data_IF_014243180291
#
_entry.id   IF_014243180291
#
_cell.length_a   1.000
_cell.length_b   1.000
_cell.length_c   1.000
_cell.angle_alpha   90.00
_cell.angle_beta   90.00
_cell.angle_gamma   90.00
#
_symmetry.space_group_name_H-M   'P 1'
#
loop_
_entity.id
_entity.type
_entity.pdbx_description
1 polymer ?
#
# COMPACT_ATOMS: atom_id res chain seq x y z
N UNK A 1 -20.75 -26.27 28.20
CA UNK A 1 -18.68 -25.68 28.93
C UNK A 1 -17.89 -25.61 28.16
N UNK A 2 -17.23 -26.68 27.21
CA UNK A 2 -16.41 -26.75 26.56
C UNK A 2 -16.56 -25.67 24.99
N UNK A 3 -17.41 -25.79 24.74
CA UNK A 3 -17.95 -24.72 24.12
C UNK A 3 -17.77 -23.25 23.98
N UNK A 4 -17.86 -22.77 25.29
CA UNK A 4 -17.76 -21.46 25.92
C UNK A 4 -16.50 -21.26 26.73
N UNK A 5 -15.69 -22.32 26.74
CA UNK A 5 -14.52 -22.61 26.95
C UNK A 5 -13.64 -21.97 26.10
N UNK A 6 -13.83 -23.04 24.99
CA UNK A 6 -12.80 -22.47 23.23
C UNK A 6 -13.03 -20.96 22.68
N UNK A 7 -14.27 -20.73 22.92
CA UNK A 7 -14.87 -19.04 23.03
C UNK A 7 -13.57 -18.38 23.66
N UNK A 8 -14.14 -18.42 25.26
CA UNK A 8 -12.94 -17.82 26.18
C UNK A 8 -11.47 -17.68 25.42
N UNK A 9 -11.10 -18.58 24.98
CA UNK A 9 -9.45 -19.04 25.37
C UNK A 9 -9.29 -18.42 23.93
N UNK A 10 -10.12 -18.41 22.50
CA UNK A 10 -9.83 -17.72 21.58
C UNK A 10 -9.67 -15.92 21.17
N UNK A 11 -10.89 -15.65 22.39
CA UNK A 11 -11.02 -14.43 22.44
C UNK A 11 -9.91 -13.90 23.22
N UNK A 12 -9.16 -14.53 24.40
CA UNK A 12 -8.29 -14.17 24.94
C UNK A 12 -6.80 -14.07 24.10
N UNK A 13 -6.50 -14.82 23.15
CA UNK A 13 -5.91 -15.16 22.42
C UNK A 13 -5.67 -14.32 21.20
N UNK A 14 -6.66 -13.57 20.60
CA UNK A 14 -7.00 -12.43 19.90
C UNK A 14 -6.87 -11.29 20.37
N UNK A 15 -6.75 -10.95 21.93
CA UNK A 15 -6.72 -9.95 22.96
C UNK A 15 -5.02 -9.57 22.63
N UNK A 16 -4.40 -10.54 23.26
CA UNK A 16 -2.96 -10.93 23.06
C UNK A 16 -2.17 -10.58 22.02
N UNK A 17 -2.79 -11.16 20.97
CA UNK A 17 -1.80 -11.05 19.62
C UNK A 17 -2.41 -9.74 18.96
N UNK A 18 -3.38 -8.62 19.17
CA UNK A 18 -3.92 -7.43 18.55
C UNK A 18 -2.68 -6.66 19.84
N UNK A 19 -2.74 -6.97 21.12
CA UNK A 19 -1.80 -5.92 21.71
C UNK A 19 -0.55 -6.31 21.29
N UNK A 20 0.41 -7.57 20.94
CA UNK A 20 1.83 -7.65 20.81
C UNK A 20 1.49 -6.92 19.26
N UNK A 21 0.71 -7.13 17.99
CA UNK A 21 0.82 -6.08 16.90
C UNK A 21 0.77 -5.07 16.84
N UNK A 22 0.17 -4.28 17.79
CA UNK A 22 -0.19 -2.60 18.01
C UNK A 22 1.45 -2.11 18.80
N UNK A 23 2.25 -3.36 19.85
CA UNK A 23 3.07 -2.68 20.31
C UNK A 23 4.44 -2.61 18.92
N UNK A 24 4.51 -3.82 18.74
CA UNK A 24 5.85 -4.15 17.62
C UNK A 24 5.71 -3.32 16.42
N UNK A 25 4.48 -3.18 16.37
CA UNK A 25 4.11 -2.29 15.01
C UNK A 25 4.57 -0.60 15.02
N UNK A 26 4.11 -0.34 16.41
CA UNK A 26 4.43 1.07 17.02
C UNK A 26 5.50 1.58 17.30
N UNK A 27 5.77 0.22 17.85
CA UNK A 27 8.00 0.37 18.73
C UNK A 27 8.79 0.43 16.81
N UNK A 28 8.15 0.31 16.03
CA UNK A 28 9.37 0.27 14.60
C UNK A 28 8.79 1.41 13.83
N UNK A 29 7.48 2.22 14.06
CA UNK A 29 7.05 3.42 13.41
C UNK A 29 7.15 4.87 14.07
N UNK A 30 7.34 4.31 15.92
CA UNK A 30 7.83 5.56 16.73
C UNK A 30 9.15 6.03 16.70
N UNK A 31 10.20 5.75 16.11
CA UNK A 31 11.34 6.36 15.65
C UNK A 31 11.09 7.08 14.23
N UNK A 32 9.94 7.24 13.33
CA UNK A 32 9.73 7.30 12.17
C UNK A 32 8.63 9.12 12.60
N UNK A 33 8.04 8.83 13.68
CA UNK A 33 7.24 10.24 13.95
C UNK A 33 7.27 11.48 13.67
N UNK A 34 8.72 11.67 13.81
CA UNK A 34 9.45 13.32 13.51
C UNK A 34 9.76 13.28 12.10
N UNK A 35 10.36 12.62 11.16
CA UNK A 35 9.59 12.02 9.87
C UNK A 35 8.79 12.02 8.88
N UNK A 36 7.70 11.42 9.62
CA UNK A 36 6.16 11.83 9.35
C UNK A 36 5.71 13.44 8.70
N UNK A 37 6.06 13.61 10.14
CA UNK A 37 6.15 15.69 10.34
C UNK A 37 6.51 16.22 8.97
N UNK A 38 8.03 16.15 9.05
CA UNK A 38 8.84 16.27 7.68
C UNK A 38 8.13 15.65 6.87
N UNK A 39 7.91 14.62 6.67
CA UNK A 39 7.45 14.35 5.12
C UNK A 39 5.63 15.02 4.50
N UNK A 40 4.91 15.55 6.03
CA UNK A 40 3.65 16.35 5.99
C UNK A 40 4.39 17.62 5.88
N UNK A 41 5.19 18.35 6.19
CA UNK A 41 5.41 19.30 5.73
C UNK A 41 6.01 19.55 4.12
N UNK A 42 7.10 18.59 3.69
CA UNK A 42 7.51 18.46 2.35
C UNK A 42 5.58 18.68 1.38
N UNK A 43 5.15 17.45 1.85
CA UNK A 43 3.94 17.64 1.39
C UNK A 43 2.87 18.76 1.08
N UNK A 44 2.90 19.83 1.98
CA UNK A 44 2.38 20.54 2.60
C UNK A 44 2.84 21.71 1.12
N UNK A 45 4.23 21.68 1.61
CA UNK A 45 4.83 23.16 0.23
C UNK A 45 4.41 22.49 -1.15
N UNK A 46 4.62 21.09 -1.15
CA UNK A 46 4.32 20.77 -2.57
C UNK A 46 2.58 21.05 -3.03
N UNK A 47 1.78 20.55 -2.32
CA UNK A 47 0.52 21.05 -2.65
C UNK A 47 -0.02 22.73 -2.60
N UNK A 48 0.76 23.63 -1.86
CA UNK A 48 0.45 24.57 -2.19
C UNK A 48 1.53 25.41 -3.15
N UNK A 49 2.94 25.17 -3.18
CA UNK A 49 3.14 25.22 -5.10
C UNK A 49 2.12 24.76 -6.31
N UNK A 50 1.10 23.57 -6.15
CA UNK A 50 0.70 22.88 -6.67
C UNK A 50 -0.08 24.29 -7.01
N UNK A 51 -0.89 25.00 -6.35
CA UNK A 51 -1.44 26.20 -6.72
C UNK A 51 -1.20 27.78 -7.75
N UNK A 52 0.56 26.98 -7.99
CA UNK A 52 1.03 28.29 -8.25
C UNK A 52 0.19 28.66 -9.80
N UNK A 53 0.11 26.91 -10.73
CA UNK A 53 -0.40 26.69 -12.39
C UNK A 53 -1.72 27.52 -12.71
N UNK A 54 -2.92 27.25 -11.61
CA UNK A 54 -4.05 27.12 -11.48
C UNK A 54 -4.19 28.66 -11.02
N UNK A 55 -3.56 29.16 -10.19
CA UNK A 55 -3.68 30.86 -10.61
C UNK A 55 -2.72 31.78 -11.31
N UNK A 56 -1.79 30.93 -11.77
CA UNK A 56 -1.11 31.70 -13.06
C UNK A 56 -2.02 31.82 -13.93
N UNK A 57 -2.62 30.19 -14.70
CA UNK A 57 -3.63 30.69 -15.64
C UNK A 57 -4.83 31.43 -15.25
N UNK A 58 -5.21 31.15 -14.15
CA UNK A 58 -6.12 32.52 -14.03
C UNK A 58 -6.32 33.79 -13.79
N UNK A 59 -5.02 34.14 -13.53
CA UNK A 59 -4.72 35.50 -13.75
C UNK A 59 -4.74 36.09 -15.24
N UNK A 60 -4.04 35.04 -16.25
CA UNK A 60 -3.64 35.27 -17.38
C UNK A 60 -4.65 35.19 -17.82
N UNK A 61 -6.22 34.74 -17.73
CA UNK A 61 -7.15 34.53 -18.54
C UNK A 61 -8.33 36.00 -18.04
N UNK A 62 -8.48 35.86 -17.07
CA UNK A 62 -9.24 36.92 -16.12
C UNK A 62 -7.95 39.03 -16.39
N UNK A 63 -7.03 38.84 -16.22
CA UNK A 63 -6.39 40.17 -16.07
C UNK A 63 -5.66 40.28 -17.05
N UNK A 64 -4.74 39.24 -17.71
CA UNK A 64 -3.94 39.88 -19.14
C UNK A 64 -4.26 39.41 -20.31
N UNK A 65 -5.16 38.58 -20.36
CA UNK A 65 -6.03 38.54 -21.51
C UNK A 65 -6.85 39.52 -21.96
N UNK A 66 -7.82 40.00 -21.12
CA UNK A 66 -8.65 41.52 -21.49
C UNK A 66 -8.04 42.78 -21.13
N UNK A 67 -6.96 42.86 -20.03
CA UNK A 67 -6.47 44.24 -19.80
C UNK A 67 -4.96 44.55 -20.96
N UNK A 68 -4.29 43.30 -21.41
CA UNK A 68 -3.30 43.75 -21.86
C UNK A 68 -1.84 43.86 -21.53
N UNK A 69 -1.65 43.40 -19.98
CA UNK A 69 -0.85 43.66 -19.26
C UNK A 69 0.40 42.52 -19.39
N UNK A 70 1.16 43.28 -20.37
CA UNK A 70 2.41 42.48 -20.33
C UNK A 70 3.83 42.43 -19.47
N UNK A 71 3.44 43.40 -18.41
CA UNK A 71 4.34 43.27 -17.41
C UNK A 71 4.45 42.66 -16.68
N UNK A 72 2.79 42.40 -16.31
CA UNK A 72 1.97 41.72 -15.23
C UNK A 72 2.39 40.36 -15.58
N UNK A 73 2.30 39.60 -16.81
CA UNK A 73 2.25 38.43 -17.58
C UNK A 73 3.76 38.05 -17.48
N UNK A 74 4.83 39.00 -17.30
CA UNK A 74 6.10 38.62 -17.36
C UNK A 74 6.43 37.84 -16.29
N UNK A 75 6.13 38.61 -15.18
CA UNK A 75 5.92 38.60 -13.62
C UNK A 75 5.39 37.62 -13.37
N UNK A 76 3.93 37.00 -13.85
CA UNK A 76 3.47 35.56 -13.22
C UNK A 76 4.53 34.59 -14.01
N UNK A 77 4.64 34.28 -14.87
CA UNK A 77 5.47 33.50 -15.75
C UNK A 77 6.77 33.20 -14.88
N UNK A 78 7.32 34.70 -14.09
CA UNK A 78 8.61 33.99 -13.80
C UNK A 78 8.20 33.44 -12.75
N UNK A 79 7.20 33.85 -11.70
CA UNK A 79 6.66 33.71 -10.73
C UNK A 79 6.56 31.97 -10.78
N UNK A 80 5.64 31.59 -12.06
CA UNK A 80 5.37 30.30 -12.04
C UNK A 80 6.12 29.35 -12.40
N UNK A 81 6.81 29.42 -13.03
CA UNK A 81 8.72 29.03 -13.36
C UNK A 81 9.06 28.26 -12.06
N UNK A 82 9.46 29.61 -11.23
CA UNK A 82 9.83 29.46 -9.88
C UNK A 82 9.67 28.45 -9.00
N UNK A 83 8.15 28.67 -8.96
CA UNK A 83 7.14 27.52 -8.31
C UNK A 83 7.35 26.50 -8.74
N UNK A 84 7.23 25.96 -10.08
CA UNK A 84 7.57 24.61 -11.02
C UNK A 84 8.67 23.84 -10.50
N UNK A 85 10.23 24.72 -10.41
CA UNK A 85 11.00 24.51 -10.37
C UNK A 85 11.00 24.06 -8.49
N UNK A 86 10.50 24.70 -7.49
CA UNK A 86 10.46 24.56 -5.87
C UNK A 86 9.69 23.22 -6.39
N UNK A 87 8.73 22.74 -6.68
CA UNK A 87 7.64 21.85 -6.82
C UNK A 87 8.41 20.65 -7.38
N UNK A 88 9.64 20.98 -8.12
CA UNK A 88 9.76 19.64 -8.55
C UNK A 88 11.13 18.86 -7.75
N UNK A 89 12.16 20.15 -7.71
CA UNK A 89 12.86 19.88 -5.85
C UNK A 89 12.26 19.32 -4.91
N UNK A 90 11.50 19.75 -4.10
CA UNK A 90 10.44 19.45 -2.97
C UNK A 90 9.87 17.94 -2.82
N UNK A 91 9.55 17.48 -4.54
CA UNK A 91 9.27 16.23 -4.82
C UNK A 91 10.27 15.15 -4.97
N UNK A 92 11.29 15.67 -5.29
CA UNK A 92 12.79 14.52 -4.92
C UNK A 92 13.54 14.59 -3.59
N UNK A 93 13.51 15.88 -2.93
CA UNK A 93 13.77 15.84 -1.82
C UNK A 93 12.49 14.92 -0.66
N UNK A 94 11.14 15.07 -1.26
CA UNK A 94 10.44 14.02 -0.75
C UNK A 94 10.27 12.47 -0.81
N UNK A 95 10.88 12.08 -2.40
CA UNK A 95 11.31 10.98 -2.22
C UNK A 95 12.52 10.32 -2.12
N UNK A 96 13.25 10.83 -1.85
CA UNK A 96 14.48 10.44 -1.22
C UNK A 96 14.64 10.76 0.39
N UNK A 97 13.84 10.85 1.05
CA UNK A 97 13.22 11.12 1.93
C UNK A 97 12.55 10.19 2.41
N UNK A 98 11.16 9.39 1.82
CA UNK A 98 10.73 8.34 1.49
C UNK A 98 11.78 6.80 1.68
N UNK A 99 12.27 7.16 0.73
CA UNK A 99 13.48 6.00 0.55
C UNK A 99 14.26 5.47 1.48
N UNK A 100 14.60 6.95 2.24
CA UNK A 100 16.09 6.89 3.55
C UNK A 100 15.20 6.40 4.83
N UNK A 101 13.41 6.23 4.59
CA UNK A 101 12.82 5.92 5.82
C UNK A 101 12.49 4.45 5.62
N UNK A 102 12.28 4.16 3.78
CA UNK A 102 12.64 2.89 3.68
C UNK A 102 13.46 1.94 4.04
N UNK A 103 14.77 2.05 4.02
CA UNK A 103 15.84 1.04 4.32
C UNK A 103 15.86 1.35 5.66
N UNK A 104 15.39 2.12 6.58
CA UNK A 104 15.97 2.03 8.30
C UNK A 104 14.90 0.85 8.35
N UNK A 105 13.67 1.11 8.27
CA UNK A 105 12.56 0.24 8.08
C UNK A 105 13.16 -1.36 7.84
N UNK A 106 13.43 -1.57 7.21
CA UNK A 106 14.18 -2.53 5.88
C UNK A 106 15.06 -3.53 7.17
N UNK A 107 15.96 -2.69 7.32
CA UNK A 107 17.36 -3.12 8.43
C UNK A 107 16.88 -3.38 10.02
N UNK A 108 15.80 -2.59 10.31
CA UNK A 108 15.29 -3.04 11.57
C UNK A 108 14.10 -4.09 11.66
N UNK A 109 13.45 -4.63 10.45
CA UNK A 109 12.20 -5.40 10.75
C UNK A 109 13.36 -6.49 10.13
N UNK A 110 13.99 -6.43 9.42
CA UNK A 110 15.07 -8.10 9.00
C UNK A 110 15.86 -8.07 10.48
N UNK A 111 16.50 -7.62 11.23
CA UNK A 111 17.08 -7.64 12.46
C UNK A 111 16.56 -8.35 13.55
N UNK A 112 15.39 -7.69 13.35
CA UNK A 112 14.46 -8.10 14.44
C UNK A 112 13.58 -9.79 13.84
N UNK A 113 13.23 -9.86 12.81
CA UNK A 113 12.61 -11.42 12.56
C UNK A 113 13.95 -11.96 12.54
N UNK A 114 15.23 -11.62 12.00
CA UNK A 114 16.23 -12.73 12.08
C UNK A 114 16.74 -13.00 13.35
N UNK A 115 16.56 -12.21 14.65
CA UNK A 115 17.11 -12.03 16.12
C UNK A 115 15.43 -13.20 16.44
N UNK A 116 14.44 -12.92 16.00
CA UNK A 116 13.11 -14.02 16.17
C UNK A 116 13.13 -15.04 15.64
N UNK A 117 13.81 -15.73 14.72
CA UNK A 117 14.17 -17.22 14.17
C UNK A 117 15.25 -17.78 14.95
N UNK A 118 15.94 -16.94 15.07
CA UNK A 118 17.12 -17.63 16.03
C UNK A 118 16.80 -17.97 17.49
N UNK A 119 15.40 -17.38 18.31
CA UNK A 119 15.37 -17.27 19.43
C UNK A 119 13.92 -18.17 19.51
N UNK A 120 13.63 -18.69 18.28
CA UNK A 120 12.37 -19.89 18.66
C UNK A 120 12.73 -20.88 19.38
N UNK A 121 12.26 -21.69 19.56
CA UNK A 121 12.27 -23.45 20.38
C UNK A 121 12.23 -23.76 19.26
N UNK A 122 12.90 -25.02 19.16
CA UNK A 122 13.23 -25.90 17.78
C UNK A 122 12.24 -26.50 17.48
N UNK A 123 11.16 -26.82 18.66
CA UNK A 123 9.75 -27.81 17.98
C UNK A 123 8.83 -26.37 17.70
N UNK A 124 8.87 -25.53 17.28
CA UNK A 124 8.33 -24.68 16.76
C UNK A 124 8.90 -24.69 15.53
N UNK A 125 10.23 -24.58 14.67
CA UNK A 125 11.10 -24.49 13.65
C UNK A 125 10.55 -25.97 12.78
N UNK A 126 10.79 -26.72 13.65
CA UNK A 126 10.28 -28.29 12.68
C UNK A 126 8.83 -28.33 12.61
N UNK A 127 8.03 -27.82 13.29
CA UNK A 127 6.52 -27.64 12.81
C UNK A 127 6.43 -27.04 12.01
N UNK A 128 6.90 -26.30 11.18
CA UNK A 128 6.87 -25.27 9.79
C UNK A 128 7.46 -25.81 8.76
N UNK A 129 6.98 -25.95 7.27
CA UNK A 129 7.64 -26.27 6.48
C UNK A 129 9.24 -24.71 5.99
N UNK A 130 9.96 -25.38 5.24
CA UNK A 130 10.52 -24.48 4.80
C UNK A 130 9.94 -23.00 3.66
N UNK A 131 9.45 -23.14 3.16
CA UNK A 131 8.17 -22.60 2.33
C UNK A 131 7.43 -21.48 3.13
N UNK A 132 7.34 -22.17 4.27
CA UNK A 132 6.60 -20.96 5.45
C UNK A 132 7.53 -20.34 5.86
N UNK A 133 8.76 -20.28 6.09
CA UNK A 133 10.04 -19.67 6.34
C UNK A 133 10.20 -18.48 5.38
N UNK A 134 10.36 -18.56 4.51
CA UNK A 134 10.37 -18.11 3.13
C UNK A 134 9.34 -17.18 3.31
N UNK A 135 8.07 -17.43 3.24
CA UNK A 135 6.66 -16.75 3.18
C UNK A 135 6.90 -15.28 4.11
N UNK A 136 7.33 -15.83 5.17
CA UNK A 136 8.03 -15.12 6.16
C UNK A 136 8.57 -13.77 6.43
N UNK A 137 9.43 -14.13 5.48
CA UNK A 137 10.81 -12.89 5.01
C UNK A 137 9.88 -12.02 4.00
N UNK A 138 9.57 -12.84 2.79
CA UNK A 138 8.57 -12.53 2.40
C UNK A 138 7.45 -10.89 2.34
N UNK A 139 6.97 -11.63 3.78
CA UNK A 139 5.80 -10.63 4.57
C UNK A 139 6.31 -9.65 5.24
N UNK A 140 7.96 -9.73 5.87
CA UNK A 140 8.44 -8.26 5.92
C UNK A 140 8.59 -7.47 4.52
N UNK A 141 9.50 -8.04 3.62
CA UNK A 141 9.90 -7.61 2.33
C UNK A 141 8.08 -6.66 2.07
N UNK A 142 6.92 -7.15 1.96
CA UNK A 142 5.61 -6.53 2.07
C UNK A 142 5.43 -5.22 2.83
N UNK A 143 5.76 -5.51 3.70
CA UNK A 143 5.75 -4.26 4.84
C UNK A 143 6.39 -3.22 4.55
N UNK A 144 7.80 -3.69 4.62
CA UNK A 144 8.57 -2.43 4.00
C UNK A 144 8.67 -1.99 2.79
N UNK A 145 7.94 -2.14 1.39
CA UNK A 145 7.46 -2.31 0.08
C UNK A 145 6.24 -1.10 0.45
N UNK A 146 5.10 -1.14 1.30
CA UNK A 146 4.02 -0.82 2.02
C UNK A 146 4.03 1.10 2.28
N UNK A 147 5.40 0.66 3.54
CA UNK A 147 5.68 1.82 4.25
C UNK A 147 6.90 2.29 3.30
N UNK A 148 7.30 2.05 2.65
CA UNK A 148 8.34 2.71 1.51
C UNK A 148 8.02 3.17 -0.11
N UNK A 149 6.42 2.75 -0.13
CA UNK A 149 5.84 3.18 -1.52
C UNK A 149 5.33 4.07 -1.35
N UNK A 150 4.73 3.62 -2.47
CA UNK A 150 2.94 5.13 -3.63
C UNK A 150 2.35 5.38 -1.97
N UNK A 151 1.59 3.77 -1.53
CA UNK A 151 0.52 4.00 -0.50
C UNK A 151 0.64 5.08 0.67
N UNK A 152 2.36 5.52 0.83
CA UNK A 152 2.10 5.84 2.34
C UNK A 152 2.10 7.12 1.63
N UNK A 153 2.87 7.76 0.30
CA UNK A 153 2.92 9.05 -0.35
C UNK A 153 1.11 9.32 0.27
N UNK A 154 0.43 8.24 -0.85
CA UNK A 154 -0.85 8.57 -0.90
C UNK A 154 -1.67 8.78 0.54
N UNK A 155 -1.44 8.45 1.29
CA UNK A 155 -2.02 8.48 2.51
C UNK A 155 -1.69 9.94 3.21
N UNK A 156 -0.82 10.40 2.66
CA UNK A 156 -0.25 12.31 2.94
C UNK A 156 -1.08 12.75 2.03
N UNK A 157 -1.20 12.52 0.71
CA UNK A 157 -1.64 13.44 -0.03
C UNK A 157 -3.23 13.31 0.17
N UNK A 158 -3.87 12.62 0.87
CA UNK A 158 -5.50 12.15 1.08
C UNK A 158 -5.62 13.40 1.55
N UNK A 159 -5.29 13.91 2.68
CA UNK A 159 -6.26 15.10 3.64
C UNK A 159 -6.05 16.08 2.72
N UNK A 160 -5.34 15.98 1.49
CA UNK A 160 -5.30 17.96 1.08
C UNK A 160 -6.42 17.68 -0.35
N UNK A 161 -7.44 16.84 -0.10
CA UNK A 161 -8.59 16.32 -1.34
C UNK A 161 -9.27 17.23 -0.61
N UNK A 162 -9.58 17.60 0.50
CA UNK A 162 -10.33 18.17 1.23
C UNK A 162 -10.13 20.20 1.06
N UNK A 163 -8.69 20.16 1.44
CA UNK A 163 -8.48 21.43 0.86
C UNK A 163 -8.26 21.97 -0.13
N UNK A 164 -8.42 21.33 -1.65
CA UNK A 164 -8.43 21.55 -2.70
C UNK A 164 -10.00 21.72 -3.08
N UNK A 165 -10.75 21.09 -2.36
CA UNK A 165 -12.53 21.26 -2.65
C UNK A 165 -12.65 22.07 -1.90
N UNK A 166 -12.27 22.89 -1.13
CA UNK A 166 -12.05 24.19 -0.07
C UNK A 166 -11.91 25.04 -0.89
N UNK A 167 -10.44 24.78 -1.50
CA UNK A 167 -10.49 26.36 -2.46
C UNK A 167 -10.45 25.97 -4.09
N UNK A 168 -11.83 25.08 -4.35
CA UNK A 168 -12.49 25.04 -5.54
C UNK A 168 -13.89 25.72 -5.10
N UNK A 169 -14.14 25.44 -3.66
CA UNK A 169 -15.62 26.28 -3.64
C UNK A 169 -15.24 27.85 -3.64
N UNK A 170 -14.14 28.43 -3.06
CA UNK A 170 -13.77 29.74 -2.98
C UNK A 170 -13.56 30.00 -4.48
N UNK A 171 -12.99 29.58 -5.68
CA UNK A 171 -12.90 29.99 -7.07
C UNK A 171 -13.98 30.17 -7.63
N UNK A 172 -14.44 28.59 -7.41
CA UNK A 172 -15.84 28.51 -8.23
C UNK A 172 -17.01 27.70 -7.56
N UNK A 173 -17.52 29.01 -6.61
CA UNK A 173 -18.41 28.62 -5.93
C UNK A 173 -19.53 27.55 -7.03
N UNK A 174 -20.44 27.68 -8.18
CA UNK A 174 -21.67 27.67 -8.37
C UNK A 174 -20.79 26.35 -9.25
N UNK A 175 -19.89 25.31 -9.57
CA UNK A 175 -19.56 24.01 -9.93
C UNK A 175 -18.79 23.28 -8.56
N UNK A 176 -18.93 23.78 -7.82
CA UNK A 176 -18.33 23.00 -6.16
C UNK A 176 -19.06 21.78 -5.72
N UNK A 177 -20.41 21.64 -6.23
CA UNK A 177 -21.29 21.07 -4.80
C UNK A 177 -20.98 19.71 -6.40
N UNK A 178 -20.42 19.47 -7.61
CA UNK A 178 -19.99 18.19 -8.52
C UNK A 178 -19.27 17.45 -7.22
N UNK A 179 -18.51 18.55 -6.85
CA UNK A 179 -16.99 17.77 -6.15
C UNK A 179 -18.01 16.68 -5.05
N UNK A 180 -18.85 17.06 -4.14
CA UNK A 180 -19.49 16.33 -3.29
C UNK A 180 -20.72 15.30 -3.67
N UNK A 181 -20.11 14.93 -5.37
CA UNK A 181 -20.93 14.13 -6.19
C UNK A 181 -19.60 12.90 -6.56
N UNK A 182 -18.90 13.61 -7.15
CA UNK A 182 -17.61 13.05 -7.54
C UNK A 182 -16.79 11.97 -6.80
N UNK A 183 -16.53 12.69 -5.31
CA UNK A 183 -15.69 12.24 -4.47
C UNK A 183 -15.79 10.78 -3.89
N UNK A 184 -17.51 10.96 -3.73
CA UNK A 184 -18.24 9.29 -3.18
C UNK A 184 -17.96 8.92 -4.60
N UNK A 185 -18.13 9.03 -5.89
CA UNK A 185 -18.57 8.11 -6.63
C UNK A 185 -17.06 7.30 -7.12
N UNK A 186 -15.83 7.96 -6.69
CA UNK A 186 -14.85 7.39 -6.91
C UNK A 186 -14.54 6.57 -5.60
N UNK A 187 -14.90 7.08 -4.51
CA UNK A 187 -14.90 6.07 -2.97
C UNK A 187 -15.05 5.02 -3.51
N UNK A 188 -16.95 5.20 -3.98
CA UNK A 188 -17.60 3.79 -3.95
C UNK A 188 -16.81 3.05 -5.62
N UNK A 189 -16.36 3.66 -6.30
CA UNK A 189 -15.54 2.66 -7.50
C UNK A 189 -14.13 2.25 -6.48
N UNK A 190 -13.40 2.66 -5.43
CA UNK A 190 -12.28 2.31 -4.95
C UNK A 190 -12.88 1.07 -4.01
N UNK A 191 -13.98 1.34 -3.51
CA UNK A 191 -14.58 0.30 -2.82
C UNK A 191 -14.93 -1.10 -3.22
N UNK A 192 -15.81 -1.11 -4.63
CA UNK A 192 -16.22 -2.02 -5.05
C UNK A 192 -15.08 -2.94 -6.12
N UNK A 193 -13.64 -1.86 -6.21
CA UNK A 193 -12.48 -2.23 -7.04
C UNK A 193 -11.94 -3.10 -5.67
N UNK A 194 -12.00 -3.10 -4.44
CA UNK A 194 -11.35 -3.46 -3.45
C UNK A 194 -11.96 -5.16 -3.31
N UNK A 195 -13.10 -5.05 -3.12
CA UNK A 195 -13.96 -6.10 -3.25
C UNK A 195 -13.42 -7.85 -4.14
N UNK A 196 -14.14 -6.71 -5.67
CA UNK A 196 -13.86 -7.70 -6.33
C UNK A 196 -12.61 -8.41 -6.83
N UNK A 197 -11.56 -7.25 -6.87
CA UNK A 197 -10.49 -7.67 -6.99
C UNK A 197 -9.64 -8.68 -6.18
N UNK A 198 -9.96 -8.54 -4.25
CA UNK A 198 -9.55 -9.36 -3.49
C UNK A 198 -10.20 -10.76 -3.39
N UNK A 199 -11.45 -10.48 -3.91
CA UNK A 199 -11.84 -12.36 -4.25
C UNK A 199 -11.13 -13.33 -5.56
N UNK A 200 -10.82 -12.49 -6.39
CA UNK A 200 -9.90 -12.85 -7.47
C UNK A 200 -8.69 -12.94 -7.42
N UNK A 201 -7.86 -12.67 -6.34
CA UNK A 201 -6.91 -12.05 -6.12
C UNK A 201 -6.73 -13.74 -5.23
N UNK A 202 -7.41 -14.02 -4.35
CA UNK A 202 -7.51 -15.32 -3.14
C UNK A 202 -7.37 -16.34 -4.50
N UNK A 203 -8.18 -16.30 -5.21
CA UNK A 203 -8.78 -17.55 -5.96
C UNK A 203 -7.32 -17.93 -6.34
N UNK A 204 -6.27 -16.71 -7.38
CA UNK A 204 -5.52 -16.81 -8.05
C UNK A 204 -3.96 -17.31 -7.05
N UNK A 205 -3.80 -16.76 -6.12
CA UNK A 205 -3.08 -17.21 -5.36
C UNK A 205 -3.23 -18.75 -4.82
N UNK A 206 -4.96 -19.26 -4.24
CA UNK A 206 -4.47 -20.45 -4.06
C UNK A 206 -4.04 -21.42 -5.52
N UNK A 207 -4.62 -21.30 -6.60
CA UNK A 207 -4.19 -21.89 -7.69
C UNK A 207 -2.56 -21.90 -8.13
N UNK A 208 -1.80 -21.00 -7.83
CA UNK A 208 -0.22 -20.38 -7.43
C UNK A 208 0.30 -21.71 -6.78
N UNK A 209 -0.31 -21.69 -5.10
CA UNK A 209 0.21 -22.64 -4.54
C UNK A 209 -0.24 -24.12 -4.69
N UNK A 210 -1.20 -24.47 -5.08
CA UNK A 210 -1.31 -26.01 -6.39
C UNK A 210 -0.13 -26.08 -7.02
N UNK A 211 -0.11 -25.26 -7.75
CA UNK A 211 0.86 -25.49 -8.54
C UNK A 211 2.47 -25.88 -7.92
N UNK A 212 3.04 -24.88 -7.38
CA UNK A 212 4.52 -24.69 -6.43
C UNK A 212 4.75 -26.25 -6.17
N UNK A 213 3.28 -26.39 -5.02
CA UNK A 213 3.73 -27.75 -4.33
C UNK A 213 3.62 -28.99 -5.27
N UNK A 214 3.01 -28.93 -7.21
CA UNK A 214 3.33 -29.98 -7.49
C UNK A 214 4.84 -29.43 -8.19
N UNK A 215 5.38 -28.54 -8.07
CA UNK A 215 6.79 -28.53 -8.25
C UNK A 215 7.64 -28.78 -7.11
N UNK A 216 7.08 -28.82 -6.06
CA UNK A 216 7.83 -28.94 -5.27
C UNK A 216 8.21 -30.57 -4.61
N UNK A 217 6.87 -31.23 -4.94
CA UNK A 217 6.51 -32.90 -4.60
C UNK A 217 7.74 -33.15 -6.16
N UNK A 218 7.48 -32.86 -7.12
CA UNK A 218 8.54 -33.47 -8.75
C UNK A 218 10.18 -33.34 -8.23
N UNK A 219 10.42 -32.19 -7.19
CA UNK A 219 12.02 -32.26 -7.12
C UNK A 219 12.24 -32.60 -6.07
N UNK A 220 11.47 -32.75 -4.91
CA UNK A 220 11.78 -34.09 -3.56
C UNK A 220 11.96 -35.39 -4.27
N UNK A 221 10.57 -35.55 -5.05
CA UNK A 221 10.59 -37.30 -6.11
C UNK A 221 11.26 -37.18 -6.94
N UNK A 222 12.71 -36.38 -7.51
CA UNK A 222 13.24 -36.22 -8.73
C UNK A 222 13.72 -37.76 -8.81
N UNK A 223 13.66 -38.37 -8.11
CA UNK A 223 14.82 -39.65 -8.43
C UNK A 223 13.95 -40.51 -8.84
N UNK A 224 12.97 -41.08 -8.43
CA UNK A 224 12.00 -41.95 -8.93
C UNK A 224 10.94 -41.62 -9.87
N UNK A 225 10.93 -40.00 -10.42
CA UNK A 225 10.64 -39.50 -11.68
C UNK A 225 11.32 -39.91 -12.92
N UNK A 226 12.76 -40.25 -12.48
CA UNK A 226 13.63 -40.49 -13.96
C UNK A 226 13.59 -41.65 -13.59
N UNK A 227 13.49 -42.72 -12.75
CA UNK A 227 13.73 -43.80 -13.02
C UNK A 227 12.51 -44.38 -13.21
N UNK A 228 11.08 -44.14 -12.94
CA UNK A 228 9.89 -44.43 -13.47
C UNK A 228 9.72 -43.89 -14.71
N UNK A 229 10.28 -42.90 -15.26
CA UNK A 229 9.80 -42.57 -16.60
C UNK A 229 8.97 -41.54 -16.23
N UNK A 230 8.09 -40.98 -15.37
CA UNK A 230 6.99 -40.25 -15.08
C UNK A 230 6.81 -38.95 -15.88
N UNK A 231 7.87 -38.44 -15.95
CA UNK A 231 8.34 -37.04 -16.98
C UNK A 231 7.09 -36.62 -17.44
N UNK A 232 6.04 -37.63 -18.85
CA UNK A 232 5.17 -37.12 -19.34
C UNK A 232 3.83 -36.72 -18.42
N UNK A 233 3.09 -37.88 -17.90
CA UNK A 233 2.19 -37.57 -16.68
C UNK A 233 2.49 -36.96 -16.18
N UNK A 234 3.18 -35.89 -15.24
CA UNK A 234 3.59 -35.24 -15.25
C UNK A 234 3.32 -33.89 -15.27
N UNK A 235 3.97 -33.91 -16.89
CA UNK A 235 3.81 -32.81 -17.17
C UNK A 235 2.82 -32.48 -18.10
N UNK A 236 1.69 -33.33 -18.15
CA UNK A 236 0.17 -33.28 -18.38
C UNK A 236 -0.90 -32.88 -16.98
N UNK A 237 -0.36 -32.85 -15.66
CA UNK A 237 -0.73 -32.70 -14.49
C UNK A 237 -0.01 -30.86 -14.48
N UNK A 238 0.77 -30.70 -14.82
CA UNK A 238 1.33 -29.62 -14.31
C UNK A 238 1.34 -28.40 -15.35
N UNK A 239 0.53 -29.02 -16.52
CA UNK A 239 0.35 -28.26 -17.85
C UNK A 239 -1.26 -27.69 -17.13
N UNK A 240 -1.97 -28.74 -16.55
CA UNK A 240 -3.28 -28.57 -16.41
C UNK A 240 -3.66 -27.32 -15.15
N UNK A 241 -2.83 -27.06 -13.72
CA UNK A 241 -2.33 -26.54 -12.98
C UNK A 241 -1.97 -25.50 -13.15
N UNK A 242 -1.35 -25.42 -14.17
CA UNK A 242 -0.45 -24.05 -14.63
C UNK A 242 -1.76 -23.28 -15.94
N UNK A 243 -2.45 -23.94 -16.21
CA UNK A 243 -3.29 -23.37 -17.14
C UNK A 243 -4.76 -22.71 -16.22
N UNK A 244 -4.91 -23.35 -15.47
CA UNK A 244 -5.71 -22.83 -14.18
C UNK A 244 -5.21 -21.44 -13.20
N UNK A 245 -4.06 -21.46 -13.16
CA UNK A 245 -3.14 -20.35 -12.57
C UNK A 245 -2.94 -19.43 -14.00
N UNK A 246 -2.67 -19.25 -14.88
CA UNK A 246 -3.29 -18.79 -16.37
C UNK A 246 -4.31 -18.30 -16.18
N UNK A 247 -5.55 -19.13 -16.33
CA UNK A 247 -6.82 -18.35 -16.54
C UNK A 247 -7.40 -17.86 -15.66
N UNK A 248 -6.78 -18.25 -14.08
CA UNK A 248 -7.10 -17.07 -13.04
C UNK A 248 -6.41 -15.91 -13.08
N UNK A 249 -5.37 -15.46 -13.10
CA UNK A 249 -4.42 -14.64 -13.90
C UNK A 249 -4.95 -13.62 -14.41
N UNK A 250 -5.71 -14.29 -15.50
CA UNK A 250 -5.96 -13.39 -16.66
C UNK A 250 -7.43 -12.29 -16.30
N UNK A 251 -8.13 -13.95 -15.55
CA UNK A 251 -9.22 -12.95 -14.78
C UNK A 251 -9.26 -12.07 -13.90
N UNK A 252 -8.28 -11.68 -13.18
CA UNK A 252 -7.75 -11.13 -12.11
C UNK A 252 -7.52 -9.90 -13.06
N UNK A 253 -6.85 -10.46 -13.67
CA UNK A 253 -6.14 -9.02 -14.38
C UNK A 253 -7.28 -8.45 -15.38
N UNK A 254 -8.07 -8.80 -16.21
CA UNK A 254 -9.49 -8.36 -16.43
C UNK A 254 -10.80 -7.35 -15.58
N UNK A 255 -10.68 -8.14 -14.27
CA UNK A 255 -11.32 -7.69 -13.27
C UNK A 255 -10.62 -5.87 -12.79
N UNK A 256 -9.15 -6.21 -12.73
CA UNK A 256 -8.74 -5.01 -12.31
C UNK A 256 -8.70 -3.67 -13.81
N UNK A 257 -8.66 -4.12 -14.72
CA UNK A 257 -8.84 -3.33 -15.88
C UNK A 257 -9.79 -2.31 -16.43
N UNK A 258 -10.83 -3.39 -15.77
CA UNK A 258 -12.59 -2.95 -15.91
C UNK A 258 -12.41 -1.44 -14.63
N UNK A 259 -12.20 -1.95 -13.27
CA UNK A 259 -12.01 -0.96 -12.28
C UNK A 259 -10.83 0.36 -12.36
N UNK A 260 -9.57 -0.17 -13.16
CA UNK A 260 -9.30 1.05 -13.80
C UNK A 260 -9.33 1.85 -14.93
N UNK A 261 -10.07 1.35 -15.77
CA UNK A 261 -11.38 1.97 -16.80
C UNK A 261 -12.26 3.25 -16.64
N UNK A 262 -12.99 2.29 -15.88
CA UNK A 262 -14.10 3.00 -14.99
C UNK A 262 -13.25 4.36 -14.18
N UNK A 263 -12.33 4.08 -13.84
CA UNK A 263 -11.79 5.73 -13.08
C UNK A 263 -11.06 6.44 -13.56
N UNK A 264 -10.59 6.00 -15.28
CA UNK A 264 -10.17 6.90 -16.13
C UNK A 264 -11.83 7.40 -16.83
N UNK A 265 -12.84 6.76 -16.98
CA UNK A 265 -13.94 7.19 -17.21
C UNK A 265 -14.52 8.42 -16.81
N UNK A 266 -14.81 7.72 -15.26
CA UNK A 266 -14.89 8.43 -14.30
C UNK A 266 -14.40 10.30 -14.59
N UNK A 267 -12.95 10.18 -14.66
CA UNK A 267 -11.98 11.44 -14.57
C UNK A 267 -12.88 12.14 -15.77
N UNK A 268 -12.99 11.58 -16.54
CA UNK A 268 -13.51 11.96 -18.31
C UNK A 268 -14.92 13.18 -18.03
N UNK A 269 -15.80 12.14 -17.41
CA UNK A 269 -17.14 12.88 -17.22
C UNK A 269 -16.94 13.65 -15.87
N UNK A 270 -16.02 13.38 -15.03
CA UNK A 270 -15.58 15.03 -14.54
C UNK A 270 -15.14 16.36 -14.93
N UNK A 271 -14.48 15.65 -15.85
CA UNK A 271 -14.08 17.18 -16.44
C UNK A 271 -15.42 17.14 -17.63
N UNK A 272 -15.84 16.35 -18.35
CA UNK A 272 -16.89 17.22 -19.12
C UNK A 272 -18.12 17.50 -18.86
N UNK A 273 -18.58 17.08 -16.89
CA UNK A 273 -19.59 17.92 -16.27
C UNK A 273 -18.63 19.21 -15.48
N UNK A 274 -17.51 19.48 -14.92
CA UNK A 274 -17.37 20.63 -14.79
C UNK A 274 -17.21 21.21 -15.50
N UNK A 275 -16.91 21.24 -16.72
CA UNK A 275 -16.78 22.36 -17.72
C UNK A 275 -17.97 22.69 -18.33
N UNK A 276 -19.16 21.87 -18.09
CA UNK A 276 -20.57 22.45 -19.13
C UNK A 276 -21.08 22.84 -18.02
N UNK A 277 -21.29 22.36 -16.93
CA UNK A 277 -22.01 23.12 -15.76
C UNK A 277 -21.28 24.66 -15.49
N UNK A 278 -20.26 24.50 -15.26
CA UNK A 278 -19.36 25.90 -15.75
C UNK A 278 -19.06 26.97 -16.76
N UNK A 279 -19.60 26.30 -18.12
CA UNK A 279 -19.62 26.84 -18.97
C UNK A 279 -20.81 27.44 -18.88
N UNK A 280 -22.01 27.21 -18.15
CA UNK A 280 -23.72 27.51 -18.06
C UNK A 280 -23.27 28.73 -16.93
N UNK A 281 -22.63 27.87 -15.79
CA UNK A 281 -21.96 29.55 -15.09
C UNK A 281 -22.04 30.78 -15.26
N UNK A 282 -20.91 30.70 -16.43
CA UNK A 282 -20.42 31.81 -16.99
C UNK A 282 -20.45 32.67 -17.59
N UNK A 283 -22.11 32.03 -18.50
CA UNK A 283 -22.65 32.35 -19.15
C UNK A 283 -24.13 33.31 -18.65
N UNK A 284 -24.12 33.06 -17.01
CA UNK A 284 -25.15 33.71 -16.39
C UNK A 284 -24.32 34.44 -15.31
N UNK A 285 -22.97 34.72 -16.20
CA UNK A 285 -21.99 35.64 -14.73
C UNK A 285 -21.94 35.16 -13.78
N UNK A 286 -21.81 34.55 -13.19
CA UNK A 286 -21.65 33.76 -11.67
C UNK A 286 -19.85 33.24 -11.35
N UNK A 287 -19.71 33.18 -12.89
CA UNK A 287 -18.21 32.89 -12.58
C UNK A 287 -17.30 33.70 -13.75
N UNK A 288 -15.91 33.59 -13.96
CA UNK A 288 -14.89 33.53 -14.82
C UNK A 288 -14.55 32.82 -15.75
N UNK A 289 -13.98 32.34 -17.10
CA UNK A 289 -13.09 31.87 -17.79
C UNK A 289 -11.97 30.91 -16.94
N UNK A 290 -11.64 31.80 -16.43
CA UNK A 290 -10.08 31.99 -15.54
C UNK A 290 -10.38 31.01 -14.75
N UNK A 291 -11.70 31.10 -13.99
CA UNK A 291 -11.78 30.12 -12.67
C UNK A 291 -12.36 28.98 -12.88
N UNK A 292 -12.95 28.47 -13.50
CA UNK A 292 -13.66 27.43 -14.78
C UNK A 292 -11.91 26.82 -14.95
N UNK A 293 -11.03 27.41 -15.93
CA UNK A 293 -9.53 26.60 -15.83
C UNK A 293 -9.25 26.40 -14.91
N UNK A 294 -8.85 26.89 -13.91
CA UNK A 294 -8.19 26.95 -12.57
C UNK A 294 -9.06 25.69 -12.00
N UNK A 295 -9.77 26.22 -11.21
CA UNK A 295 -10.78 24.71 -10.63
C UNK A 295 -11.15 23.13 -11.74
N UNK A 296 -10.65 23.21 -12.92
CA UNK A 296 -10.42 21.72 -13.68
C UNK A 296 -9.07 21.47 -13.29
N UNK A 297 -8.22 22.36 -13.44
CA UNK A 297 -6.96 22.14 -13.45
C UNK A 297 -6.99 21.45 -11.14
N UNK A 298 -7.27 22.05 -10.68
CA UNK A 298 -7.40 21.89 -9.30
C UNK A 298 -8.06 20.69 -9.15
N UNK A 299 -9.12 20.67 -9.71
CA UNK A 299 -9.49 18.79 -10.12
C UNK A 299 -8.91 18.02 -10.14
N UNK A 300 -8.06 18.10 -10.97
CA UNK A 300 -6.82 16.81 -11.21
C UNK A 300 -6.44 16.50 -9.90
N UNK A 301 -6.06 17.60 -8.74
CA UNK A 301 -5.36 17.03 -7.53
C UNK A 301 -6.10 16.26 -6.89
N UNK A 302 -7.29 16.22 -6.96
CA UNK A 302 -8.52 15.52 -6.16
C UNK A 302 -8.39 14.00 -7.09
N UNK A 303 -8.61 14.62 -8.40
CA UNK A 303 -8.62 12.73 -9.23
C UNK A 303 -7.60 12.09 -8.77
N UNK A 304 -6.70 12.76 -9.33
CA UNK A 304 -5.03 11.58 -9.45
C UNK A 304 -4.96 10.49 -7.99
N UNK A 305 -5.23 11.37 -6.16
CA UNK A 305 -5.20 10.47 -5.37
C UNK A 305 -6.56 9.43 -5.63
N UNK A 306 -7.34 9.96 -5.53
CA UNK A 306 -9.08 9.11 -5.48
C UNK A 306 -8.50 7.87 -6.97
N UNK A 307 -7.65 8.22 -7.93
CA UNK A 307 -7.81 6.97 -9.02
C UNK A 307 -6.44 6.02 -8.45
N UNK A 308 -5.52 6.56 -7.59
CA UNK A 308 -4.53 5.50 -7.21
C UNK A 308 -5.05 4.41 -5.92
N UNK A 309 -6.35 5.65 -5.07
CA UNK A 309 -6.59 4.28 -4.21
C UNK A 309 -7.19 2.97 -4.78
N UNK A 310 -7.50 3.18 -6.39
CA UNK A 310 -8.83 1.99 -6.65
C UNK A 310 -7.28 0.72 -6.61
N UNK A 311 -6.18 1.56 -7.81
CA UNK A 311 -5.17 0.50 -7.89
C UNK A 311 -3.50 0.37 -6.32
N UNK A 312 -4.29 0.93 -5.53
CA UNK A 312 -3.51 0.74 -4.24
C UNK A 312 -3.74 -0.12 -2.99
N UNK A 313 -5.25 -0.60 -3.42
CA UNK A 313 -6.14 -1.34 -2.51
C UNK A 313 -5.25 -2.68 -2.02
N UNK A 314 -4.87 -3.47 -3.21
CA UNK A 314 -3.99 -4.29 -3.03
C UNK A 314 -2.77 -4.48 -2.36
N UNK A 315 -2.51 -3.45 -2.27
CA UNK A 315 -0.80 -3.78 -1.73
C UNK A 315 -1.05 -2.96 0.19
N UNK A 316 -2.41 -2.49 -0.15
CA UNK A 316 -2.74 -1.96 1.58
C UNK A 316 -3.19 -3.64 2.13
N UNK A 317 -4.15 -4.28 1.44
CA UNK A 317 -4.72 -5.25 1.86
C UNK A 317 -3.51 -6.44 1.96
N UNK A 318 -2.61 -6.63 1.18
CA UNK A 318 -1.36 -7.64 1.17
C UNK A 318 -0.46 -6.87 2.54
N UNK A 319 -0.17 -5.52 2.92
CA UNK A 319 0.19 -5.01 3.69
C UNK A 319 -0.43 -5.76 5.69
N UNK A 320 -1.62 -5.80 5.38
CA UNK A 320 -2.50 -6.12 6.29
C UNK A 320 -2.46 -7.52 6.95
N UNK A 321 -2.03 -8.31 5.72
CA UNK A 321 -2.22 -10.09 5.71
C UNK A 321 -0.79 -10.03 6.71
N UNK A 322 -0.02 -9.52 5.95
CA UNK A 322 1.96 -9.12 6.23
C UNK A 322 2.05 -9.10 8.01
N UNK A 323 1.42 -8.28 8.04
CA UNK A 323 1.06 -7.81 9.58
C UNK A 323 0.67 -8.50 10.81
N UNK A 324 -0.54 -9.19 9.98
CA UNK A 324 -0.83 -9.96 11.01
C UNK A 324 0.13 -11.48 11.09
N UNK A 325 0.48 -12.32 10.13
CA UNK A 325 1.23 -12.87 9.83
C UNK A 325 2.38 -12.80 11.27
N UNK A 326 3.09 -11.83 10.80
CA UNK A 326 4.35 -11.43 11.47
C UNK A 326 4.02 -11.03 12.94
N UNK A 327 2.63 -10.65 13.08
CA UNK A 327 2.31 -10.36 14.49
C UNK A 327 2.20 -11.62 15.43
N UNK A 328 1.43 -12.67 14.54
CA UNK A 328 1.31 -13.51 15.00
C UNK A 328 2.65 -14.67 15.47
N UNK A 329 3.53 -14.47 14.30
CA UNK A 329 5.13 -14.90 15.23
C UNK A 329 5.94 -14.25 15.90
N UNK A 330 5.84 -13.43 15.99
CA UNK A 330 6.10 -11.96 17.32
C UNK A 330 5.54 -12.45 18.50
N UNK A 331 4.30 -12.72 18.39
CA UNK A 331 3.60 -13.26 19.63
C UNK A 331 4.48 -14.97 20.32
N UNK A 332 4.64 -15.46 19.68
CA UNK A 332 5.61 -16.97 20.15
C UNK A 332 6.45 -16.63 21.04
N UNK A 333 6.53 -17.50 22.46
CA UNK A 333 7.32 -17.44 23.23
C UNK A 333 8.70 -17.97 22.72
N UNK A 334 10.38 -16.77 22.96
CA UNK A 334 11.21 -17.36 22.77
C UNK A 334 11.70 -18.41 23.37
N UNK A 335 12.79 -19.10 23.19
CA UNK A 335 13.67 -20.02 24.32
C UNK A 335 14.33 -18.85 25.28
N UNK A 336 13.75 -19.35 26.65
CA UNK A 336 14.17 -18.83 27.84
C UNK A 336 15.76 -19.42 27.62
N UNK A 337 16.41 -18.87 27.30
CA UNK A 337 18.10 -18.50 27.92
C UNK A 337 18.29 -17.62 29.15
N UNK A 338 16.97 -17.57 29.77
CA UNK A 338 17.41 -16.83 31.07
C UNK A 338 18.56 -17.10 32.39
N UNK A 339 18.70 -18.38 32.04
CA UNK A 339 20.33 -18.50 33.06
C UNK A 339 21.48 -19.22 32.41
N UNK A 340 22.78 -17.58 31.84
CA UNK A 340 23.42 -18.37 31.58
C UNK A 340 24.05 -18.81 33.00
N UNK A 341 24.38 -20.45 33.39
CA UNK A 341 24.71 -20.04 34.59
C UNK A 341 26.50 -20.56 34.21
N UNK A 342 27.36 -19.37 34.78
CA UNK A 342 28.65 -19.81 34.79
C UNK A 342 29.09 -20.68 35.45
N UNK A 343 29.61 -22.16 34.66
CA UNK A 343 29.44 -23.12 35.29
C UNK A 343 31.09 -23.29 34.63
N UNK A 344 32.41 -24.42 35.59
CA UNK A 344 33.55 -24.26 35.30
C UNK A 344 33.28 -25.85 34.16
N UNK A 345 34.81 -25.87 33.66
CA UNK A 345 34.65 -26.74 32.48
C UNK A 345 34.31 -28.11 32.41
N UNK A 346 33.34 -28.77 32.25
CA UNK A 346 32.65 -30.06 32.64
C UNK A 346 34.10 -31.08 32.48
N UNK A 347 33.64 -32.33 33.62
CA UNK A 347 34.91 -33.28 34.12
C UNK A 347 34.42 -33.82 32.80
N UNK A 348 33.20 -34.09 32.36
CA UNK A 348 33.22 -34.97 31.35
C UNK A 348 31.96 -36.48 31.67
N UNK A 349 31.71 -36.27 33.45
CA UNK A 349 30.95 -37.04 33.45
C UNK A 349 29.55 -36.82 33.43
N UNK A 350 28.67 -37.90 32.74
CA UNK A 350 27.30 -37.66 31.85
C UNK A 350 26.70 -38.83 32.87
N UNK A 351 25.71 -37.97 33.47
CA UNK A 351 24.66 -39.80 34.06
C UNK A 351 23.15 -38.68 33.73
N UNK A 352 22.41 -39.80 33.23
CA UNK A 352 21.06 -39.30 32.54
C UNK A 352 20.26 -40.77 33.63
N UNK A 353 19.51 -39.78 34.31
CA UNK A 353 18.17 -40.80 35.20
C UNK A 353 16.85 -40.31 35.44
N UNK A 354 16.22 -41.72 35.36
CA UNK A 354 14.95 -41.32 34.94
C UNK A 354 14.20 -40.25 33.69
N UNK A 355 14.91 -39.99 32.51
CA UNK A 355 14.53 -39.43 31.35
C UNK A 355 13.79 -40.35 30.93
N UNK A 356 12.16 -39.58 30.29
CA UNK A 356 11.39 -39.73 29.96
C UNK A 356 11.21 -38.64 29.00
N UNK A 357 10.95 -39.21 27.43
CA UNK A 357 10.65 -37.76 26.47
C UNK A 357 9.53 -38.31 25.45
N UNK A 358 9.15 -37.75 24.91
CA UNK A 358 7.51 -37.84 24.50
C UNK A 358 7.51 -37.32 23.36
#
# INVERSE_FOLDING_TARGET
>A
MAEQQATSDNNAAKGTASEITEHWLVSLLRPLKGRFVELGSITFFINLLALAVPIFTLQVYDRVVFHGGLITLQGLVIGALIAVGFDFILREVRAKLVQRSAMRIDVEISRRLFRKLTALPLRVLERQSTPFWQMTYRDAEAVRDTIAGAPTVLLIDLPFVLVFMIIIYFIAAPIAWLLLIIVPAFMALAFFSSRAINKSTEAERQANLDRDALLAELLSGRTAVKALNLGSELRDRWETRQGVTVTRGITRGAINDVYMHSGMMLSMITLISMTSVGALAIIDQEMTMGSLIAANMLTSRIIQPMSQLVGSWRMLARLRSSIQRLSDLFAIRDDNFEAVITRPRPTGNLTVEKATFR
#
